data_IF_004853832430
#
_entry.id   IF_004853832430
#
_cell.length_a   1.000
_cell.length_b   1.000
_cell.length_c   1.000
_cell.angle_alpha   90.00
_cell.angle_beta   90.00
_cell.angle_gamma   90.00
#
_symmetry.space_group_name_H-M   'P 1'
#
loop_
_entity.id
_entity.type
_entity.pdbx_description
1 polymer ?
#
# COMPACT_ATOMS: atom_id res chain seq x y z
N UNK A 1 2.27 5.14 -13.60
CA UNK A 1 2.86 4.77 -11.97
C UNK A 1 3.54 5.94 -11.60
N UNK A 2 3.47 6.77 -12.10
CA UNK A 2 4.55 8.53 -11.69
C UNK A 2 3.79 9.14 -10.70
N UNK A 3 2.84 8.75 -9.97
CA UNK A 3 2.57 10.08 -8.96
C UNK A 3 2.38 9.95 -7.69
N UNK A 4 3.07 8.37 -7.19
CA UNK A 4 3.20 8.29 -5.88
C UNK A 4 4.36 8.03 -5.19
N UNK A 5 5.54 7.38 -6.46
CA UNK A 5 6.68 6.84 -6.28
C UNK A 5 6.79 5.23 -5.60
N UNK A 6 7.89 4.98 -5.11
CA UNK A 6 7.68 3.47 -5.02
C UNK A 6 8.22 3.35 -3.52
N UNK A 7 7.46 4.25 -2.30
CA UNK A 7 7.65 4.24 -0.89
C UNK A 7 6.41 4.04 -0.50
N UNK A 8 6.58 3.00 0.48
CA UNK A 8 5.93 2.84 1.48
C UNK A 8 4.72 3.90 2.16
N UNK A 9 3.62 3.66 1.88
CA UNK A 9 3.07 5.35 2.91
C UNK A 9 2.48 4.72 3.93
N UNK A 10 2.34 3.74 4.13
CA UNK A 10 2.30 3.09 5.90
C UNK A 10 3.55 3.68 7.03
N UNK A 11 4.49 3.55 5.93
CA UNK A 11 5.82 3.19 7.34
C UNK A 11 7.05 3.76 6.93
N UNK A 12 7.31 4.23 5.32
CA UNK A 12 7.80 5.43 4.71
C UNK A 12 9.07 4.38 4.40
N UNK A 13 9.30 2.73 4.14
CA UNK A 13 10.18 2.14 3.57
C UNK A 13 9.89 2.43 2.29
N UNK A 14 11.55 2.11 1.90
CA UNK A 14 11.67 2.72 0.45
C UNK A 14 12.95 1.67 0.10
N UNK A 15 12.37 0.61 -0.68
CA UNK A 15 13.32 -0.81 -1.26
C UNK A 15 14.51 0.11 -1.94
N UNK A 16 14.76 1.15 -2.74
CA UNK A 16 15.87 1.61 -3.59
C UNK A 16 16.59 2.21 -2.32
N UNK A 17 16.18 2.72 -1.25
CA UNK A 17 17.20 3.43 -0.60
C UNK A 17 18.22 2.13 0.44
N UNK A 18 17.28 1.01 0.39
CA UNK A 18 17.87 -0.22 1.43
C UNK A 18 18.78 -1.41 0.62
N UNK A 19 18.11 -1.40 -0.88
CA UNK A 19 18.86 -2.56 -1.44
C UNK A 19 19.28 -1.60 -2.89
N UNK A 20 19.21 -0.52 -2.93
CA UNK A 20 19.91 -0.15 -4.09
C UNK A 20 18.79 -0.10 -5.75
N UNK A 21 19.50 -0.51 -6.43
CA UNK A 21 19.21 -0.62 -7.96
C UNK A 21 17.98 -1.80 -7.83
N UNK A 22 18.62 -2.97 -7.29
CA UNK A 22 18.06 -3.68 -6.76
C UNK A 22 16.62 -3.44 -6.36
N UNK A 23 16.18 -2.74 -5.58
CA UNK A 23 14.68 -2.42 -4.92
C UNK A 23 14.16 -1.28 -5.79
N UNK A 24 14.58 -1.03 -7.19
CA UNK A 24 14.11 0.32 -7.72
C UNK A 24 12.98 0.15 -8.28
N UNK A 25 12.13 1.19 -8.11
CA UNK A 25 10.73 0.78 -8.14
C UNK A 25 9.36 -0.29 -7.43
N UNK A 26 10.19 -0.91 -6.94
CA UNK A 26 9.77 -2.22 -6.16
C UNK A 26 8.76 -1.58 -5.09
N UNK A 27 7.48 -1.95 -5.06
CA UNK A 27 6.35 -1.70 -4.26
C UNK A 27 5.60 -2.80 -4.57
N UNK A 28 4.18 -2.93 -3.45
CA UNK A 28 2.44 -3.28 -3.91
C UNK A 28 1.91 -2.43 -3.64
N UNK A 29 1.20 -2.37 -4.79
CA UNK A 29 0.22 -0.95 -4.58
C UNK A 29 -0.96 -1.71 -3.91
N UNK A 30 -1.55 -1.25 -3.38
CA UNK A 30 -3.22 -1.77 -2.46
C UNK A 30 -4.13 -0.87 -2.54
N UNK A 31 -5.36 -1.61 -3.30
CA UNK A 31 -6.86 -1.06 -3.19
C UNK A 31 -7.11 -0.51 -2.01
N UNK A 32 -7.92 1.15 -2.03
CA UNK A 32 -8.68 1.36 -0.88
C UNK A 32 -10.08 1.16 -0.88
N UNK A 33 -10.59 1.09 -2.13
CA UNK A 33 -11.81 0.57 -2.03
C UNK A 33 -11.85 -0.69 -2.94
N UNK A 34 -12.82 -1.91 -2.33
CA UNK A 34 -12.57 -3.45 -2.68
C UNK A 34 -13.63 -3.38 -3.99
N UNK A 35 -12.77 -3.67 -4.84
CA UNK A 35 -13.08 -3.89 -6.33
C UNK A 35 -14.85 -4.28 -7.01
N UNK A 36 -15.06 -4.93 -5.28
CA UNK A 36 -17.06 -5.70 -5.36
C UNK A 36 -17.47 -5.03 -5.51
N UNK A 37 -17.69 -3.56 -5.38
CA UNK A 37 -18.59 -2.43 -5.46
C UNK A 37 -18.13 -1.80 -6.82
N UNK A 38 -17.57 -2.26 -7.84
CA UNK A 38 -17.46 -1.31 -9.17
C UNK A 38 -17.95 -2.32 -10.42
N UNK A 39 -18.60 -1.42 -10.96
CA UNK A 39 -19.39 -1.84 -12.66
C UNK A 39 -18.39 -2.11 -13.57
N UNK A 40 -18.50 -2.79 -14.57
CA UNK A 40 -17.71 -3.15 -15.59
C UNK A 40 -17.16 -1.96 -16.15
N UNK A 41 -17.58 -0.35 -16.14
CA UNK A 41 -17.02 0.84 -16.60
C UNK A 41 -16.40 1.52 -15.92
N UNK A 42 -16.30 0.95 -14.47
CA UNK A 42 -15.66 2.11 -13.57
C UNK A 42 -13.92 1.96 -13.99
N UNK A 43 -13.53 3.29 -13.93
CA UNK A 43 -12.68 3.23 -14.51
C UNK A 43 -11.40 3.92 -12.93
N UNK A 44 -10.88 2.87 -12.38
CA UNK A 44 -10.00 3.83 -11.17
C UNK A 44 -9.35 4.79 -11.34
N UNK A 45 -9.40 5.48 -10.42
CA UNK A 45 -8.38 6.32 -10.09
C UNK A 45 -6.81 6.24 -9.27
N UNK A 46 -5.96 5.76 -10.10
CA UNK A 46 -4.84 5.35 -9.25
C UNK A 46 -4.22 6.66 -8.43
N UNK A 47 -4.63 7.54 -8.87
CA UNK A 47 -4.09 8.11 -7.28
C UNK A 47 -4.75 8.33 -6.24
N UNK A 48 -6.19 8.37 -5.70
CA UNK A 48 -7.11 8.44 -5.27
C UNK A 48 -7.39 7.11 -4.20
N UNK A 49 -7.37 6.12 -5.25
CA UNK A 49 -8.05 4.38 -4.84
C UNK A 49 -6.53 3.41 -4.41
N UNK A 50 -5.48 3.76 -4.80
CA UNK A 50 -4.51 2.97 -5.25
C UNK A 50 -3.72 3.49 -3.88
N UNK A 51 -3.04 2.69 -3.11
CA UNK A 51 -1.81 3.52 -2.11
C UNK A 51 -0.63 2.58 -2.13
N UNK A 52 0.52 2.65 -2.33
CA UNK A 52 1.65 2.18 -2.43
C UNK A 52 1.94 1.44 -0.73
N UNK A 53 2.47 0.41 -0.56
CA UNK A 53 2.51 -0.12 0.52
C UNK A 53 4.21 -1.35 0.47
N UNK A 54 5.05 -1.45 1.21
CA UNK A 54 5.78 -2.29 1.55
C UNK A 54 4.92 -3.55 1.50
N UNK A 55 5.33 -4.88 0.42
CA UNK A 55 5.17 -6.45 0.95
C UNK A 55 4.54 -6.64 2.71
N UNK A 56 5.11 -6.08 3.81
CA UNK A 56 5.25 -5.97 5.21
C UNK A 56 3.66 -5.45 5.41
N UNK A 57 3.68 -3.82 5.22
CA UNK A 57 2.50 -3.56 5.59
C UNK A 57 1.29 -3.89 4.73
N UNK A 58 1.49 -4.25 3.32
CA UNK A 58 0.40 -5.18 3.03
C UNK A 58 -0.41 -6.31 3.38
N UNK A 59 0.93 -7.28 3.58
CA UNK A 59 0.38 -8.22 4.62
C UNK A 59 -0.44 -7.58 6.05
N UNK A 60 0.08 -6.60 6.35
CA UNK A 60 -0.36 -6.18 7.94
C UNK A 60 -2.36 -5.86 7.41
N UNK A 61 -2.11 -5.13 6.61
CA UNK A 61 -3.45 -4.50 6.32
C UNK A 61 -4.80 -5.42 6.25
N UNK A 62 -4.23 -6.88 5.28
CA UNK A 62 -5.00 -7.85 5.46
C UNK A 62 -5.17 -8.50 6.50
N UNK A 63 -4.32 -8.95 7.24
CA UNK A 63 -4.41 -10.04 8.60
C UNK A 63 -5.53 -9.53 9.46
N UNK A 64 -6.28 -10.40 9.62
CA UNK A 64 -7.50 -10.48 10.27
C UNK A 64 -8.91 -10.74 9.44
N UNK A 65 -8.77 -10.41 8.38
CA UNK A 65 -10.03 -9.90 7.83
C UNK A 65 -9.75 -9.38 6.10
N UNK A 66 -9.80 -10.33 5.00
CA UNK A 66 -9.25 -9.72 3.64
C UNK A 66 -10.58 -8.99 3.40
N UNK A 67 -11.95 -9.41 3.73
CA UNK A 67 -12.71 -8.99 2.94
C UNK A 67 -12.94 -7.42 3.42
N UNK A 68 -11.90 -6.86 5.04
CA UNK A 68 -12.36 -5.62 5.77
C UNK A 68 -11.32 -4.94 6.11
N UNK A 69 -10.21 -4.98 4.69
CA UNK A 69 -8.84 -4.21 5.13
C UNK A 69 -8.51 -3.34 6.36
N UNK A 70 -7.59 -3.20 6.62
CA UNK A 70 -7.39 -1.87 7.85
C UNK A 70 -7.00 -0.82 6.83
N UNK A 71 -7.79 0.37 7.37
CA UNK A 71 -6.82 1.84 6.68
C UNK A 71 -5.33 1.82 6.86
N UNK A 72 -4.63 2.51 6.23
CA UNK A 72 -2.91 2.71 6.18
C UNK A 72 -3.12 4.02 7.71
N UNK A 73 -4.34 4.74 7.81
CA UNK A 73 -4.07 5.25 9.31
C UNK A 73 -4.10 4.09 10.87
N UNK A 74 -4.92 3.39 10.48
CA UNK A 74 -5.17 2.55 11.32
C UNK A 74 -4.18 1.67 11.61
N UNK A 75 -3.91 1.20 10.35
CA UNK A 75 -2.43 0.41 10.47
C UNK A 75 -1.20 0.84 11.12
N UNK A 76 -0.90 2.31 10.70
CA UNK A 76 -0.09 3.29 11.08
C UNK A 76 -0.24 3.17 12.52
N UNK A 77 -1.12 3.34 12.87
CA UNK A 77 -1.39 3.31 14.90
C UNK A 77 -1.14 2.52 15.58
N UNK A 78 -1.34 1.05 14.89
CA UNK A 78 -0.38 -0.14 15.76
C UNK A 78 1.00 -0.23 15.53
N UNK A 79 1.59 0.44 14.60
CA UNK A 79 2.68 0.08 14.30
C UNK A 79 3.89 1.20 15.80
N UNK A 80 4.98 0.06 16.26
CA UNK A 80 5.48 0.83 17.35
C UNK A 80 6.49 1.12 16.13
N UNK A 81 7.33 2.71 16.72
CA UNK A 81 8.46 3.02 16.23
C UNK A 81 9.55 2.30 16.18
N UNK A 82 10.07 2.18 14.66
CA UNK A 82 11.08 1.49 14.64
C UNK A 82 12.48 2.48 15.90
N UNK A 83 13.07 1.09 16.60
CA UNK A 83 14.00 2.32 17.56
C UNK A 83 15.23 2.75 16.93
#
# INVERSE_FOLDING_TARGET
MAYHGAVCQCCGFDFEKTWGEHGKGFIHVHHIRPLRTLGPDYQIDPVNELVPLCPNCHAMIHRGNEAKPLSVEELRAMMRPSG
#
